data_IF_079714008366
#
_entry.id   IF_079714008366
#
_cell.length_a   1.000
_cell.length_b   1.000
_cell.length_c   1.000
_cell.angle_alpha   90.00
_cell.angle_beta   90.00
_cell.angle_gamma   90.00
#
_symmetry.space_group_name_H-M   'P 1'
#
loop_
_entity.id
_entity.type
_entity.pdbx_description
1 polymer ?
#
# COMPACT_ATOMS: atom_id res chain seq x y z
N UNK A 1 -5.26 11.37 -5.95
CA UNK A 1 -3.79 10.47 -5.07
C UNK A 1 -4.09 9.72 -4.30
N UNK A 2 -3.10 8.29 -5.01
CA UNK A 2 -3.62 7.17 -3.79
C UNK A 2 -2.05 6.75 -3.33
N UNK A 3 -2.11 6.63 -1.70
CA UNK A 3 -1.02 6.58 -0.71
C UNK A 3 -0.97 5.11 -0.23
N UNK A 4 -0.28 4.41 -0.14
CA UNK A 4 -0.20 2.74 0.69
C UNK A 4 -0.80 2.72 1.92
N UNK A 5 -1.68 2.05 2.05
CA UNK A 5 -2.17 1.52 3.58
C UNK A 5 -1.62 0.40 4.08
N UNK A 6 -2.42 -0.21 5.29
CA UNK A 6 -2.21 -1.11 5.54
C UNK A 6 -2.91 -2.38 4.77
N UNK A 7 -3.88 -1.91 4.53
CA UNK A 7 -4.48 -3.31 3.68
C UNK A 7 -3.71 -3.40 2.18
N UNK A 8 -3.01 -2.79 1.68
CA UNK A 8 -2.09 -2.65 0.77
C UNK A 8 -0.88 -3.23 0.70
N UNK A 9 -0.34 -3.06 2.21
CA UNK A 9 0.79 -3.66 2.48
C UNK A 9 0.47 -5.66 3.28
N UNK A 10 -0.39 -5.48 3.27
CA UNK A 10 -1.12 -7.09 3.51
C UNK A 10 -1.26 -7.61 2.42
N UNK A 11 -2.12 -7.16 1.25
CA UNK A 11 -2.07 -7.61 0.07
C UNK A 11 -0.69 -8.21 -0.64
N UNK A 12 0.05 -7.19 -0.40
CA UNK A 12 1.70 -7.41 -1.16
C UNK A 12 2.70 -8.26 0.15
N UNK A 13 2.01 -8.44 1.12
CA UNK A 13 2.91 -9.87 2.12
C UNK A 13 2.40 -10.73 1.77
N UNK A 14 0.99 -10.79 1.33
CA UNK A 14 0.28 -12.14 1.10
C UNK A 14 0.67 -12.71 -0.37
N UNK A 15 0.73 -11.96 -1.22
CA UNK A 15 1.21 -11.99 -2.71
C UNK A 15 2.73 -12.56 -2.75
N UNK A 16 3.53 -12.01 -1.79
CA UNK A 16 5.01 -12.24 -2.19
C UNK A 16 5.78 -12.95 -0.80
N UNK A 17 4.84 -13.97 0.31
CA UNK A 17 4.89 -14.97 0.95
C UNK A 17 4.55 -16.22 0.83
N UNK A 18 4.67 -17.59 1.29
CA UNK A 18 3.84 -18.35 1.48
C UNK A 18 2.92 -18.52 2.43
N UNK A 19 2.52 -17.37 3.19
CA UNK A 19 1.26 -17.41 4.04
C UNK A 19 -0.23 -17.90 3.28
N UNK A 20 -0.89 -18.93 4.29
CA UNK A 20 -1.96 -19.50 4.01
C UNK A 20 -3.02 -18.18 4.00
N UNK A 21 -3.77 -18.31 3.59
CA UNK A 21 -5.33 -17.28 3.43
C UNK A 21 -5.79 -17.59 4.66
N UNK A 22 -6.32 -16.42 5.09
CA UNK A 22 -7.43 -17.06 6.38
C UNK A 22 -8.93 -16.61 5.94
N UNK A 23 -9.37 -16.93 6.57
CA UNK A 23 -11.06 -16.65 6.14
C UNK A 23 -11.31 -15.03 6.03
N UNK A 24 -10.85 -14.05 6.83
CA UNK A 24 -10.37 -12.69 6.60
C UNK A 24 -10.24 -12.21 5.53
N UNK A 25 -9.12 -13.20 4.62
CA UNK A 25 -8.81 -12.79 3.56
C UNK A 25 -9.35 -12.94 2.21
N UNK A 26 -10.60 -13.65 2.48
CA UNK A 26 -11.37 -13.92 1.29
C UNK A 26 -11.46 -13.25 0.40
N UNK A 27 -11.91 -11.93 0.45
CA UNK A 27 -11.71 -10.20 0.05
C UNK A 27 -10.53 -10.17 -1.21
N UNK A 28 -9.73 -10.82 -1.10
CA UNK A 28 -8.81 -10.47 -1.39
C UNK A 28 -8.05 -12.26 -2.54
N UNK A 29 -8.84 -12.94 -2.43
CA UNK A 29 -8.45 -13.92 -2.77
C UNK A 29 -8.71 -13.72 -4.88
N UNK A 30 -9.81 -13.28 -5.61
CA UNK A 30 -9.57 -12.72 -6.45
C UNK A 30 -8.29 -11.68 -7.18
N UNK A 31 -7.92 -11.30 -6.34
CA UNK A 31 -6.97 -10.96 -6.92
C UNK A 31 -5.48 -11.73 -7.17
N UNK A 32 -5.66 -12.07 -5.94
CA UNK A 32 -4.24 -13.71 -5.79
C UNK A 32 -4.30 -14.31 -6.64
N UNK A 33 -5.74 -14.86 -7.09
CA UNK A 33 -5.68 -15.89 -7.73
C UNK A 33 -6.16 -15.50 -9.26
N UNK A 34 -5.74 -13.92 -9.57
CA UNK A 34 -5.86 -13.61 -11.09
C UNK A 34 -4.39 -14.23 -11.62
N UNK A 35 -4.43 -14.32 -12.93
CA UNK A 35 -3.32 -14.48 -13.66
C UNK A 35 -2.13 -13.23 -14.08
N UNK A 36 -3.12 -12.21 -13.49
CA UNK A 36 -2.17 -10.75 -13.92
C UNK A 36 -1.54 -10.39 -12.26
N UNK A 37 -1.97 -11.66 -11.24
CA UNK A 37 -1.26 -11.34 -10.08
C UNK A 37 -0.08 -10.19 -9.56
N UNK A 38 0.76 -10.75 -10.51
CA UNK A 38 2.64 -10.25 -10.43
C UNK A 38 2.48 -8.69 -10.88
N UNK A 39 1.96 -8.49 -12.06
CA UNK A 39 2.10 -6.90 -12.33
C UNK A 39 1.27 -5.76 -11.54
N UNK A 40 -0.36 -6.69 -10.66
CA UNK A 40 -0.62 -5.71 -10.07
C UNK A 40 0.16 -5.32 -8.70
N UNK A 41 0.49 -6.33 -8.75
CA UNK A 41 1.71 -6.15 -7.15
C UNK A 41 2.68 -5.54 -7.34
N UNK A 42 3.31 -5.46 -8.39
CA UNK A 42 4.26 -4.64 -9.13
C UNK A 42 3.99 -3.42 -9.03
N UNK A 43 3.03 -3.32 -9.91
CA UNK A 43 2.42 -1.75 -9.89
C UNK A 43 1.94 -1.08 -8.38
N UNK A 44 1.61 -2.04 -7.22
CA UNK A 44 0.73 -1.73 -6.15
C UNK A 44 2.03 -1.11 -5.36
N UNK A 45 3.18 -2.03 -5.40
CA UNK A 45 4.41 -1.66 -4.19
C UNK A 45 5.18 -0.45 -4.72
N UNK A 46 5.13 -0.03 -6.03
CA UNK A 46 5.30 1.11 -6.18
C UNK A 46 4.86 2.34 -6.37
N UNK A 47 3.57 2.25 -5.33
CA UNK A 47 2.55 3.36 -5.39
C UNK A 47 3.54 4.09 -3.87
N UNK A 48 3.41 5.35 -3.58
CA UNK A 48 3.94 6.69 -2.90
C UNK A 48 3.50 6.39 -1.43
N UNK A 49 4.04 6.10 -0.28
CA UNK A 49 3.91 5.81 1.08
C UNK A 49 3.11 7.17 1.65
N UNK A 50 3.69 8.48 1.20
CA UNK A 50 3.32 10.27 1.36
C UNK A 50 3.09 10.53 0.11
N UNK A 51 2.47 11.86 0.47
CA UNK A 51 2.68 13.08 -0.88
C UNK A 51 2.30 13.71 -0.33
N UNK A 52 3.16 15.14 -0.69
CA UNK A 52 3.53 16.31 -0.39
C UNK A 52 2.45 17.21 -1.38
N UNK A 53 1.49 17.53 -1.00
CA UNK A 53 0.98 18.53 -1.75
C UNK A 53 1.25 20.56 -1.80
N UNK A 54 2.44 20.78 -2.20
CA UNK A 54 3.12 22.19 -2.32
C UNK A 54 2.11 23.40 -2.69
N UNK A 55 0.73 23.08 -3.52
CA UNK A 55 0.32 24.25 -3.23
C UNK A 55 -0.45 24.54 -2.31
N UNK A 56 -1.14 23.53 -1.61
CA UNK A 56 -1.97 23.60 -0.66
C UNK A 56 -0.97 23.42 1.09
N UNK A 57 0.03 22.94 1.08
CA UNK A 57 0.92 23.05 2.17
C UNK A 57 0.28 21.86 3.24
N UNK A 58 0.13 20.83 2.25
CA UNK A 58 -0.59 19.18 2.55
C UNK A 58 0.10 18.28 2.49
N UNK A 59 -0.16 17.55 3.72
CA UNK A 59 0.60 16.24 3.70
C UNK A 59 -0.20 15.03 3.44
N UNK A 60 -0.82 13.64 2.55
CA UNK A 60 -1.52 12.74 2.13
C UNK A 60 -0.91 11.17 2.71
N UNK A 61 -0.96 11.06 3.84
CA UNK A 61 -0.94 9.89 4.26
C UNK A 61 -2.21 8.91 4.49
N UNK A 62 -2.13 7.91 4.52
CA UNK A 62 -2.70 6.44 5.32
C UNK A 62 -3.42 6.82 6.81
N UNK A 63 -2.54 6.92 7.44
CA UNK A 63 -2.84 6.93 8.97
C UNK A 63 -2.02 7.88 9.61
N UNK A 64 -2.12 9.30 9.08
CA UNK A 64 -1.44 10.61 9.73
C UNK A 64 0.28 10.13 9.94
N UNK A 65 0.85 11.13 11.10
CA UNK A 65 1.72 11.31 10.91
C UNK A 65 2.86 11.41 12.35
N UNK A 66 3.34 10.91 13.17
CA UNK A 66 4.00 10.77 14.36
C UNK A 66 4.22 12.15 14.35
N UNK A 67 4.27 13.18 15.46
CA UNK A 67 4.48 14.51 15.50
C UNK A 67 6.18 14.38 15.27
N UNK A 68 6.72 13.27 15.65
CA UNK A 68 8.35 13.14 16.00
C UNK A 68 8.84 13.30 14.19
N UNK A 69 8.01 12.65 13.67
CA UNK A 69 8.71 12.27 11.73
C UNK A 69 9.04 13.53 11.25
N UNK A 70 9.99 13.66 10.89
CA UNK A 70 10.68 14.54 9.62
C UNK A 70 10.55 14.31 8.18
N UNK A 71 9.77 14.92 7.30
CA UNK A 71 9.68 14.35 5.99
C UNK A 71 11.24 15.39 5.66
N UNK A 72 12.17 14.60 4.81
CA UNK A 72 12.82 15.43 3.56
C UNK A 72 12.57 15.06 2.70
N UNK A 73 11.77 15.74 2.05
CA UNK A 73 12.31 16.16 -0.03
C UNK A 73 13.97 15.87 -0.04
N UNK A 74 13.90 14.66 -1.14
CA UNK A 74 14.67 13.96 -2.08
C UNK A 74 15.47 14.73 -2.50
#
# INVERSE_FOLDING_TARGET
MNVLGNHDFHLIALALTDRKLRSKDNSLSPILSSANKINLIEWLRHQPLFHMEKELDALIVHAGVHPSLEFRDG
#
